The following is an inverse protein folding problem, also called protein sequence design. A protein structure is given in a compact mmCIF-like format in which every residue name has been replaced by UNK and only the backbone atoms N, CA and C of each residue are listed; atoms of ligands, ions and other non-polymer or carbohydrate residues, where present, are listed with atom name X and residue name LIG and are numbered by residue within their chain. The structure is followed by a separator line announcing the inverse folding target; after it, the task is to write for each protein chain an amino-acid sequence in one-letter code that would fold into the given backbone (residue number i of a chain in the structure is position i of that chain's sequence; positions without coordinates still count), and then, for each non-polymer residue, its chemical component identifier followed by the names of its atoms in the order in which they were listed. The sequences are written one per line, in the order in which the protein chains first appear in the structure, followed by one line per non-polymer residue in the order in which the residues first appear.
data_IF_091721688864
#
_entry.id   IF_091721688864
#
_cell.length_a   1.000
_cell.length_b   1.000
_cell.length_c   1.000
_cell.angle_alpha   90.00
_cell.angle_beta   90.00
_cell.angle_gamma   90.00
#
_symmetry.space_group_name_H-M   'P 1'
#
loop_
_entity.id
_entity.type
_entity.pdbx_description
1 polymer ?
#
# COMPACT_ATOMS: atom_id res chain seq x y z
N UNK A 1 7.74 -21.61 12.61
CA UNK A 1 7.47 -21.22 10.86
C UNK A 1 6.97 -22.50 10.10
N UNK A 2 6.31 -23.31 10.73
CA UNK A 2 6.12 -24.28 9.78
C UNK A 2 4.67 -24.91 9.13
N UNK A 3 3.90 -23.80 9.40
CA UNK A 3 2.47 -23.47 8.68
C UNK A 3 2.27 -22.62 7.57
N UNK A 4 3.20 -21.65 7.24
CA UNK A 4 3.15 -20.44 5.92
C UNK A 4 3.51 -21.12 4.82
N UNK A 5 2.77 -21.63 4.38
CA UNK A 5 3.23 -22.03 2.47
C UNK A 5 4.00 -20.70 1.97
N UNK A 6 4.88 -20.82 1.08
CA UNK A 6 5.49 -19.45 0.25
C UNK A 6 4.42 -19.11 -0.66
N UNK A 7 4.57 -17.50 -0.55
CA UNK A 7 3.70 -16.41 -1.76
C UNK A 7 3.91 -17.39 -2.75
N UNK A 8 2.60 -17.17 -3.52
CA UNK A 8 3.10 -17.88 -4.91
C UNK A 8 4.32 -17.01 -5.92
N UNK A 9 4.69 -17.68 -6.50
CA UNK A 9 5.52 -16.92 -7.95
C UNK A 9 5.38 -15.85 -8.48
N UNK A 10 4.27 -15.39 -9.08
CA UNK A 10 3.65 -14.16 -9.63
C UNK A 10 3.58 -13.21 -8.39
N UNK A 11 3.13 -13.41 -7.28
CA UNK A 11 3.34 -12.37 -6.48
C UNK A 11 4.72 -11.75 -6.03
N UNK A 12 5.48 -12.73 -5.72
CA UNK A 12 7.20 -12.47 -5.36
C UNK A 12 7.68 -12.03 -6.37
N UNK A 13 7.62 -12.36 -7.55
CA UNK A 13 8.17 -11.48 -8.44
C UNK A 13 7.86 -9.89 -9.13
N UNK A 14 6.25 -9.85 -8.79
CA UNK A 14 5.44 -8.65 -8.44
C UNK A 14 6.09 -7.96 -7.72
N UNK A 15 6.73 -8.23 -6.48
CA UNK A 15 7.13 -7.17 -5.58
C UNK A 15 8.64 -6.89 -5.60
N UNK A 16 9.28 -7.91 -5.84
CA UNK A 16 10.64 -7.74 -6.80
C UNK A 16 11.16 -7.05 -7.77
N UNK A 17 9.86 -6.83 -8.68
CA UNK A 17 9.77 -5.51 -9.64
C UNK A 17 9.33 -3.84 -8.98
N UNK A 18 8.21 -3.77 -8.23
CA UNK A 18 8.06 -2.83 -7.59
C UNK A 18 9.34 -2.46 -6.43
N UNK A 19 9.97 -3.50 -5.73
CA UNK A 19 10.90 -3.17 -5.14
C UNK A 19 12.25 -2.67 -5.70
N UNK A 20 12.60 -3.17 -7.32
CA UNK A 20 13.32 -2.24 -8.23
C UNK A 20 13.09 -1.21 -8.43
N UNK A 21 12.02 -0.79 -9.24
CA UNK A 21 11.65 0.44 -9.70
C UNK A 21 10.92 1.51 -8.99
N UNK A 22 9.52 1.16 -8.23
CA UNK A 22 8.94 2.72 -7.96
C UNK A 22 9.29 2.54 -6.07
N UNK A 23 10.00 1.40 -5.35
CA UNK A 23 10.59 1.75 -4.23
C UNK A 23 11.87 2.47 -3.71
N UNK A 24 12.61 2.20 -4.98
CA UNK A 24 13.90 2.78 -5.44
C UNK A 24 13.97 4.30 -5.49
N UNK A 25 13.36 4.41 -6.49
CA UNK A 25 12.56 5.80 -6.82
C UNK A 25 12.22 6.62 -5.39
N UNK A 26 11.58 6.02 -4.96
CA UNK A 26 10.96 6.81 -3.71
C UNK A 26 11.61 6.33 -2.15
N UNK A 27 12.84 5.89 -2.85
CA UNK A 27 13.78 5.06 -1.21
C UNK A 27 13.20 6.62 -0.26
N UNK A 28 13.95 7.78 -0.48
CA UNK A 28 14.14 8.85 0.40
C UNK A 28 12.65 9.18 1.20
N UNK A 29 11.88 9.07 0.41
CA UNK A 29 10.33 9.28 0.97
C UNK A 29 9.84 8.34 2.00
N UNK A 30 10.09 7.14 1.87
CA UNK A 30 9.96 5.81 2.75
C UNK A 30 10.42 6.12 4.07
N UNK A 31 12.23 6.34 3.64
CA UNK A 31 12.89 6.37 4.74
C UNK A 31 12.50 7.68 5.67
N UNK A 32 11.77 8.49 5.28
CA UNK A 32 11.28 9.84 5.87
C UNK A 32 9.99 9.10 6.65
N UNK A 33 9.08 8.74 5.92
CA UNK A 33 8.04 8.01 6.85
C UNK A 33 8.50 7.16 7.88
N UNK A 34 9.15 6.50 7.72
CA UNK A 34 9.56 5.42 8.79
C UNK A 34 10.51 5.94 9.72
N UNK A 35 11.26 7.36 9.51
CA UNK A 35 12.01 7.80 10.92
C UNK A 35 10.82 9.04 11.51
N UNK A 36 9.87 9.49 10.54
CA UNK A 36 9.11 10.67 11.17
C UNK A 36 7.76 10.56 11.57
N UNK A 37 7.30 9.23 11.29
CA UNK A 37 5.95 8.90 11.15
C UNK A 37 5.28 9.41 10.19
N UNK A 38 3.62 9.02 9.79
CA UNK A 38 2.82 9.11 8.79
C UNK A 38 2.10 10.46 9.53
N UNK A 39 1.55 10.77 8.67
CA UNK A 39 0.08 12.22 9.10
C UNK A 39 -0.85 12.58 8.30
N UNK A 40 -1.64 11.38 8.29
CA UNK A 40 -2.40 11.51 7.01
C UNK A 40 -3.60 12.45 7.34
N UNK A 41 -3.81 13.18 5.92
CA UNK A 41 -4.92 14.38 6.10
C UNK A 41 -6.29 14.00 6.44
N UNK A 42 -6.84 12.92 5.93
CA UNK A 42 -8.38 12.17 5.58
C UNK A 42 -8.23 10.75 6.20
N UNK A 43 -8.77 9.99 6.73
CA UNK A 43 -9.61 8.66 6.76
C UNK A 43 -10.50 8.54 5.72
N UNK A 44 -10.26 7.03 5.35
CA UNK A 44 -11.00 7.04 4.29
C UNK A 44 -11.37 5.78 3.99
N UNK A 45 -12.84 5.10 4.56
CA UNK A 45 -13.65 3.83 4.48
C UNK A 45 -14.21 3.62 3.04
N UNK A 46 -13.62 2.40 2.60
CA UNK A 46 -13.41 2.28 0.91
C UNK A 46 -14.39 1.02 0.95
N UNK A 47 -14.71 0.48 -0.37
CA UNK A 47 -15.18 -1.14 -0.44
C UNK A 47 -14.38 -2.15 -0.69
N UNK A 48 -14.46 -3.35 -0.49
CA UNK A 48 -13.15 -4.33 -0.26
C UNK A 48 -13.47 -4.65 -2.07
N UNK A 49 -14.27 -4.07 -2.98
CA UNK A 49 -14.22 -4.55 -4.50
C UNK A 49 -12.80 -4.15 -4.69
N UNK A 50 -12.31 -5.24 -6.08
CA UNK A 50 -11.08 -5.26 -6.35
C UNK A 50 -10.70 -4.19 -7.52
N UNK A 51 -11.98 -3.47 -7.77
CA UNK A 51 -12.28 -2.24 -8.80
C UNK A 51 -11.81 -1.08 -8.21
N UNK A 52 -11.80 -0.90 -6.91
CA UNK A 52 -11.80 0.23 -6.03
C UNK A 52 -10.54 0.34 -5.17
N UNK A 53 -9.43 1.44 -5.83
CA UNK A 53 -8.68 1.40 -5.31
C UNK A 53 -8.09 3.18 -5.07
N UNK A 54 -8.67 3.82 -3.88
CA UNK A 54 -8.52 5.44 -3.33
C UNK A 54 -7.57 5.46 -3.45
N UNK A 55 -6.03 5.50 -3.60
CA UNK A 55 -4.90 5.82 -3.81
C UNK A 55 -4.58 6.05 -5.35
N UNK A 56 -5.33 5.47 -6.10
CA UNK A 56 -5.12 5.63 -7.70
C UNK A 56 -5.83 6.53 -8.19
N UNK A 57 -7.49 6.82 -7.66
CA UNK A 57 -8.21 7.56 -7.59
C UNK A 57 -8.19 8.84 -7.33
N UNK A 58 -7.77 9.31 -6.21
CA UNK A 58 -7.32 10.25 -5.97
C UNK A 58 -5.75 10.91 -6.20
N UNK A 59 -4.94 10.16 -6.69
CA UNK A 59 -3.81 10.52 -7.09
C UNK A 59 -2.63 10.97 -5.95
N UNK A 60 -3.09 9.58 -4.82
CA UNK A 60 -2.57 10.43 -3.17
C UNK A 60 -1.20 9.38 -3.49
N UNK A 61 -0.09 10.16 -2.33
CA UNK A 61 1.15 9.68 -1.86
C UNK A 61 0.79 8.22 -0.84
N UNK A 62 2.10 7.69 -0.62
CA UNK A 62 1.89 6.57 0.65
C UNK A 62 1.86 7.55 1.71
N UNK A 63 1.15 7.27 2.29
CA UNK A 63 0.92 7.95 3.79
C UNK A 63 -0.14 9.58 3.94
N UNK A 64 -0.57 9.34 2.67
CA UNK A 64 -1.76 10.45 2.68
C UNK A 64 -2.84 10.55 3.45
N UNK A 65 -3.32 9.32 3.24
CA UNK A 65 -4.41 8.22 3.92
C UNK A 65 -4.26 7.31 4.57
N UNK A 66 -5.28 7.55 5.76
CA UNK A 66 -5.50 6.23 6.44
C UNK A 66 -6.95 5.67 6.34
N UNK A 67 -6.49 4.14 5.61
CA UNK A 67 -7.46 4.04 4.83
C UNK A 67 -8.23 2.37 5.47
N UNK A 68 -9.15 2.20 5.46
CA UNK A 68 -9.81 1.19 6.16
C UNK A 68 -11.01 1.01 5.08
N UNK A 69 -10.95 -0.73 5.00
CA UNK A 69 -11.57 -1.62 3.51
C UNK A 69 -12.34 -2.97 4.62
N UNK A 70 -13.73 -2.81 3.92
CA UNK A 70 -14.81 -3.37 4.61
C UNK A 70 -15.61 -3.98 3.41
N UNK A 71 -16.57 -4.97 3.69
CA UNK A 71 -17.08 -5.08 2.78
C UNK A 71 -18.84 -3.82 2.62
N UNK A 72 -19.17 -3.33 1.11
CA UNK A 72 -19.62 -2.65 1.37
C UNK A 72 -19.11 -1.13 1.64
N UNK A 73 -18.72 -0.88 2.41
CA UNK A 73 -18.41 0.11 3.29
C UNK A 73 -19.24 0.81 4.10
N UNK A 74 -19.37 0.07 4.59
CA UNK A 74 -20.32 0.49 6.00
C UNK A 74 -20.11 0.53 7.08
#
# INVERSE_FOLDING_TARGET
MSYAKPLPSYLVQRYHGWKATTHSENRAWYKRLANEGQRPRAMVISCCDSRVHVTSIFGADQGEFFIHRNIANL
#
